data_IF_249778070319
#
_entry.id   IF_249778070319
#
_cell.length_a   1.000
_cell.length_b   1.000
_cell.length_c   1.000
_cell.angle_alpha   90.00
_cell.angle_beta   90.00
_cell.angle_gamma   90.00
#
_symmetry.space_group_name_H-M   'P 1'
#
loop_
_entity.id
_entity.type
_entity.pdbx_description
1 polymer ?
#
# COMPACT_ATOMS: atom_id res chain seq x y z
N UNK A 1 1.09 -14.38 2.15
CA UNK A 1 -0.03 -13.73 3.40
C UNK A 1 -0.81 -13.13 2.89
N UNK A 2 -1.91 -13.65 2.92
CA UNK A 2 -3.60 -13.15 2.54
C UNK A 2 -3.57 -12.31 3.64
N UNK A 3 -4.77 -11.19 3.85
CA UNK A 3 -5.50 -10.69 4.26
C UNK A 3 -5.46 -11.34 5.46
N UNK A 4 -6.92 -12.67 5.42
CA UNK A 4 -7.66 -13.28 6.47
C UNK A 4 -6.19 -13.76 7.60
N UNK A 5 -5.22 -14.13 6.90
CA UNK A 5 -4.15 -14.43 7.34
C UNK A 5 -3.02 -13.24 8.26
N UNK A 6 -3.24 -11.85 8.01
CA UNK A 6 -2.80 -10.81 8.65
C UNK A 6 -3.36 -10.95 10.68
N UNK A 7 -2.70 -11.59 11.38
CA UNK A 7 -3.01 -11.28 12.97
C UNK A 7 -3.38 -9.62 13.43
N UNK A 8 -4.22 -9.69 14.50
CA UNK A 8 -4.15 -8.12 14.89
C UNK A 8 -2.97 -8.43 16.05
N UNK A 9 -2.16 -7.32 16.28
CA UNK A 9 -0.74 -7.43 17.23
C UNK A 9 0.34 -7.37 16.36
N UNK A 10 0.06 -7.80 14.92
CA UNK A 10 1.27 -8.02 13.95
C UNK A 10 2.04 -6.46 13.54
N UNK A 11 2.89 -6.75 13.46
CA UNK A 11 4.17 -5.12 13.20
C UNK A 11 4.06 -5.10 11.97
N UNK A 12 3.86 -4.43 11.05
CA UNK A 12 3.63 -3.93 9.54
C UNK A 12 4.68 -2.38 9.01
N UNK A 13 5.03 -2.86 8.42
CA UNK A 13 5.94 -1.33 7.37
C UNK A 13 5.17 -1.00 6.10
N UNK A 14 4.93 0.34 6.72
CA UNK A 14 4.12 1.10 5.15
C UNK A 14 4.82 2.17 4.99
N UNK A 15 4.86 2.27 3.72
CA UNK A 15 5.83 3.63 2.73
C UNK A 15 4.42 4.76 2.55
N UNK A 16 4.61 5.89 3.47
CA UNK A 16 4.10 6.90 3.25
C UNK A 16 5.00 7.75 2.62
N UNK A 17 3.96 8.54 1.62
CA UNK A 17 4.43 9.55 0.82
C UNK A 17 4.32 10.92 1.43
N UNK A 18 4.94 11.53 1.72
CA UNK A 18 4.90 13.08 2.41
C UNK A 18 5.40 13.82 0.96
N UNK A 19 4.88 14.06 0.43
CA UNK A 19 5.04 15.72 -0.65
C UNK A 19 4.84 16.83 0.37
N UNK A 20 6.40 16.78 -0.08
CA UNK A 20 7.12 18.19 0.44
C UNK A 20 6.15 19.39 -0.74
N UNK A 21 4.96 19.96 -0.48
CA UNK A 21 4.79 21.29 -1.59
C UNK A 21 6.40 22.21 -1.58
N UNK A 22 6.49 22.36 -0.52
CA UNK A 22 7.60 23.70 -0.97
C UNK A 22 8.88 23.17 -1.74
N UNK A 23 9.64 21.82 -2.18
CA UNK A 23 10.79 21.08 -2.68
C UNK A 23 10.34 20.45 -3.72
N UNK A 24 8.91 20.40 -3.92
CA UNK A 24 8.74 19.35 -5.73
C UNK A 24 9.44 18.08 -5.01
N UNK A 25 9.77 17.68 -4.08
CA UNK A 25 10.44 16.23 -3.99
C UNK A 25 9.46 15.61 -2.44
N UNK A 26 8.80 13.93 -3.62
CA UNK A 26 8.49 13.40 -3.02
C UNK A 26 9.42 12.45 -2.29
N UNK A 27 9.27 12.65 -0.95
CA UNK A 27 9.89 11.73 0.08
C UNK A 27 8.83 10.87 0.73
N UNK A 28 9.54 9.71 0.81
CA UNK A 28 8.93 8.79 0.67
C UNK A 28 9.50 7.98 2.23
N UNK A 29 9.12 7.99 3.78
CA UNK A 29 9.33 7.30 4.95
C UNK A 29 8.59 6.07 4.90
N UNK A 30 9.49 5.07 5.11
CA UNK A 30 8.67 4.09 5.91
C UNK A 30 8.81 3.80 7.50
N UNK A 31 7.69 3.95 7.76
CA UNK A 31 6.53 4.07 9.13
C UNK A 31 6.41 2.88 9.31
N UNK A 32 6.75 2.40 10.99
CA UNK A 32 6.33 1.12 11.40
C UNK A 32 4.76 1.06 11.94
N UNK A 33 4.21 0.41 11.96
CA UNK A 33 2.62 0.07 12.51
C UNK A 33 2.09 -1.07 12.68
N UNK A 34 1.40 -1.15 14.11
CA UNK A 34 1.23 -2.44 14.59
C UNK A 34 -0.78 -2.91 14.47
N UNK A 35 -1.20 -3.72 13.71
CA UNK A 35 -2.64 -4.09 13.31
C UNK A 35 -3.42 -3.83 14.58
N UNK A 36 -3.97 -2.75 15.31
CA UNK A 36 -4.89 -3.42 16.28
C UNK A 36 -6.30 -3.41 15.94
N UNK A 37 -6.91 -3.36 14.73
CA UNK A 37 -8.18 -4.25 14.46
C UNK A 37 -8.41 -4.31 12.87
N UNK A 38 -9.35 -4.92 12.62
CA UNK A 38 -9.37 -5.65 11.56
C UNK A 38 -10.79 -5.85 10.98
N UNK A 39 -11.24 -5.36 9.73
CA UNK A 39 -12.52 -4.91 9.21
C UNK A 39 -12.50 -6.06 7.39
N UNK A 40 -13.62 -6.60 7.24
CA UNK A 40 -13.88 -6.79 5.86
C UNK A 40 -12.92 -6.53 4.59
N UNK A 41 -12.31 -5.01 4.45
CA UNK A 41 -11.67 -4.64 3.56
C UNK A 41 -11.05 -3.70 4.10
N UNK A 42 -10.80 -3.07 5.50
CA UNK A 42 -9.90 -2.11 5.76
C UNK A 42 -9.32 -2.98 7.42
N UNK A 43 -7.90 -2.26 7.95
CA UNK A 43 -7.75 -2.84 8.91
C UNK A 43 -7.08 -1.49 9.81
N UNK A 44 -7.61 -1.29 10.84
CA UNK A 44 -6.99 -0.22 11.92
C UNK A 44 -5.38 -0.88 11.96
N UNK A 45 -3.96 0.59 12.31
CA UNK A 45 -3.19 0.17 12.40
C UNK A 45 -2.74 1.57 13.75
N UNK A 46 -1.46 0.78 14.60
CA UNK A 46 -1.19 1.70 15.44
C UNK A 46 0.17 2.00 15.04
N UNK A 47 0.25 3.48 15.74
CA UNK A 47 2.01 3.94 15.44
C UNK A 47 2.39 3.36 17.18
N UNK A 48 4.03 3.79 16.97
CA UNK A 48 4.43 3.84 17.95
C UNK A 48 4.12 5.28 19.03
N UNK A 49 3.42 6.03 18.68
CA UNK A 49 2.98 7.07 19.28
C UNK A 49 1.62 6.94 19.69
N UNK A 50 0.58 5.73 19.73
CA UNK A 50 -0.54 5.60 19.41
C UNK A 50 -1.80 5.97 19.03
N UNK A 51 -1.01 7.22 17.65
CA UNK A 51 -2.01 7.42 16.65
C UNK A 51 -2.66 6.02 16.20
N UNK A 52 -4.19 6.31 15.75
CA UNK A 52 -4.83 4.97 15.04
C UNK A 52 -5.16 5.73 13.56
N UNK A 53 -4.87 4.85 12.25
CA UNK A 53 -4.91 5.15 11.11
C UNK A 53 -5.31 4.29 10.95
N UNK A 54 -6.70 3.89 9.65
CA UNK A 54 -7.19 3.15 9.07
C UNK A 54 -6.17 2.97 7.56
N UNK A 55 -6.65 1.80 7.52
CA UNK A 55 -5.69 1.08 5.89
C UNK A 55 -6.26 0.30 5.41
N UNK A 56 -6.53 0.46 3.84
CA UNK A 56 -7.45 -0.27 3.03
C UNK A 56 -6.48 -1.48 2.70
N UNK A 57 -6.82 -2.46 2.25
CA UNK A 57 -6.48 -3.30 1.61
C UNK A 57 -5.93 -3.56 0.51
N UNK A 58 -6.10 -2.30 -0.42
CA UNK A 58 -5.27 -2.04 -1.66
C UNK A 58 -4.12 -1.01 -0.99
N UNK A 59 -3.49 -0.69 0.22
CA UNK A 59 -2.64 -0.23 0.96
C UNK A 59 -1.72 -1.40 1.32
N UNK A 60 -2.40 -1.94 2.07
CA UNK A 60 -1.89 -3.52 2.38
C UNK A 60 -0.69 -4.58 0.74
N UNK A 61 -1.66 -4.26 0.02
CA UNK A 61 -1.22 -5.16 -1.00
C UNK A 61 0.03 -3.77 -1.54
N UNK A 62 -0.26 -2.55 -1.88
CA UNK A 62 0.95 -2.07 -2.83
C UNK A 62 2.29 -1.69 -1.94
N UNK A 63 1.88 -2.05 -0.21
CA UNK A 63 3.06 -2.00 0.50
C UNK A 63 3.29 -3.63 0.36
N UNK A 64 3.12 -4.30 0.18
CA UNK A 64 3.96 -5.95 0.04
C UNK A 64 3.34 -6.64 1.76
N UNK A 65 2.68 -5.79 2.23
CA UNK A 65 2.09 -6.48 3.86
C UNK A 65 1.23 -7.74 3.24
N UNK A 66 0.16 -7.94 2.60
CA UNK A 66 -0.29 -9.18 1.88
C UNK A 66 0.23 -8.96 0.66
N UNK A 67 -0.31 -10.56 0.03
CA UNK A 67 -0.22 -10.79 -0.92
C UNK A 67 -1.77 -10.21 -1.99
N UNK A 68 -1.75 -10.07 -3.03
CA UNK A 68 -3.20 -9.80 -3.55
C UNK A 68 -3.32 -11.74 -4.06
N UNK A 69 -5.33 -11.25 -4.55
CA UNK A 69 -5.52 -12.88 -5.15
C UNK A 69 -4.55 -13.30 -6.01
N UNK A 70 -3.57 -14.21 -6.35
CA UNK A 70 -3.31 -14.85 -7.96
C UNK A 70 -3.63 -14.36 -8.91
N UNK A 71 -4.51 -14.49 -9.17
CA UNK A 71 -6.36 -14.18 -10.24
C UNK A 71 -5.78 -12.11 -10.76
N UNK A 72 -5.11 -11.72 -9.71
CA UNK A 72 -5.19 -10.13 -9.77
C UNK A 72 -3.63 -10.08 -10.06
N UNK A 73 -2.65 -10.92 -9.72
CA UNK A 73 -1.18 -10.49 -10.07
C UNK A 73 -1.18 -10.80 -11.41
N UNK A 74 -1.70 -11.39 -12.31
CA UNK A 74 -1.22 -11.94 -13.62
C UNK A 74 -1.92 -10.51 -14.39
N UNK A 75 -2.48 -9.88 -13.75
CA UNK A 75 -3.17 -8.87 -14.61
C UNK A 75 -2.04 -7.43 -14.48
N UNK A 76 -1.15 -7.48 -13.83
CA UNK A 76 -0.06 -6.62 -13.73
C UNK A 76 1.11 -6.85 -14.24
N UNK A 77 1.62 -8.13 -15.06
CA UNK A 77 2.15 -8.72 -16.16
C UNK A 77 1.82 -8.99 -17.50
N UNK A 78 0.55 -7.82 -17.66
CA UNK A 78 -0.06 -7.70 -18.79
C UNK A 78 0.59 -6.07 -19.11
N UNK A 79 1.55 -6.29 -19.84
CA UNK A 79 2.19 -4.77 -20.77
C UNK A 79 1.47 -3.89 -21.22
N UNK A 80 0.88 -2.89 -20.73
CA UNK A 80 0.19 -1.54 -20.99
C UNK A 80 0.36 -1.31 -22.53
N UNK A 81 -0.23 -1.28 -23.44
CA UNK A 81 -0.18 -1.29 -24.82
C UNK A 81 0.54 0.29 -24.87
N UNK A 82 2.00 0.59 -25.51
CA UNK A 82 2.54 1.58 -25.48
C UNK A 82 1.62 2.19 -26.91
N UNK A 83 1.13 3.39 -26.08
CA UNK A 83 0.45 4.27 -27.11
C UNK A 83 1.29 4.97 -27.66
N UNK A 84 1.54 4.85 -28.76
CA UNK A 84 2.66 5.27 -29.94
C UNK A 84 1.67 6.39 -30.55
N UNK A 85 2.43 7.46 -29.59
CA UNK A 85 2.39 8.78 -30.04
C UNK A 85 2.76 9.43 -31.61
N UNK A 86 1.64 9.45 -32.38
CA UNK A 86 2.52 9.81 -33.66
C UNK A 86 3.05 11.08 -33.65
N UNK A 87 4.32 11.51 -33.77
CA UNK A 87 5.03 12.70 -34.02
C UNK A 87 4.53 13.32 -35.13
N UNK A 88 3.44 13.98 -35.21
CA UNK A 88 3.09 14.74 -36.92
C UNK A 88 4.57 15.25 -37.85
N UNK A 89 4.40 14.88 -38.87
CA UNK A 89 5.49 15.66 -39.91
C UNK A 89 5.13 16.81 -40.35
#
# INVERSE_FOLDING_TARGET
MTYEQLPIGKKIKIRERETNLAANRVRATIKQYTVAEKYPHMCIVKDAQGSRRGLSMGDLIMNGVIKQKPELEALKTVPRPRTFRKRGR
#
